data_IF_559411975873
#
_entry.id   IF_559411975873
#
_cell.length_a   1.000
_cell.length_b   1.000
_cell.length_c   1.000
_cell.angle_alpha   90.00
_cell.angle_beta   90.00
_cell.angle_gamma   90.00
#
_symmetry.space_group_name_H-M   'P 1'
#
loop_
_entity.id
_entity.type
_entity.pdbx_description
1 polymer ?
#
# COMPACT_ATOMS: atom_id res chain seq x y z
N UNK A 1 -1.42 -11.49 9.76
CA UNK A 1 -1.48 -12.28 10.95
C UNK A 1 -3.01 -12.37 11.09
N UNK A 2 -4.24 -11.90 10.85
CA UNK A 2 -5.31 -12.05 11.36
C UNK A 2 -6.27 -13.29 11.39
N UNK A 3 -6.12 -13.84 10.43
CA UNK A 3 -6.72 -15.25 9.67
C UNK A 3 -6.43 -16.32 11.09
N UNK A 4 -5.35 -16.25 11.61
CA UNK A 4 -4.88 -17.19 12.79
C UNK A 4 -4.65 -17.27 13.71
N UNK A 5 -5.08 -16.44 14.59
CA UNK A 5 -5.77 -16.32 15.87
C UNK A 5 -7.06 -16.29 16.03
N UNK A 6 -7.98 -16.42 14.99
CA UNK A 6 -9.54 -16.97 15.06
C UNK A 6 -9.51 -18.25 15.64
N UNK A 7 -8.77 -19.31 14.48
CA UNK A 7 -8.69 -20.81 15.08
C UNK A 7 -8.24 -21.21 16.29
N UNK A 8 -7.09 -20.73 16.53
CA UNK A 8 -6.63 -20.54 18.01
C UNK A 8 -7.62 -20.50 18.96
N UNK A 9 -7.91 -19.08 18.93
CA UNK A 9 -9.51 -18.64 19.67
C UNK A 9 -10.47 -19.73 19.70
N UNK A 10 -10.72 -20.39 18.64
CA UNK A 10 -11.75 -21.89 18.52
C UNK A 10 -11.20 -22.40 19.38
N UNK A 11 -10.28 -23.18 18.77
CA UNK A 11 -9.57 -24.04 19.65
C UNK A 11 -9.42 -24.09 20.93
N UNK A 12 -9.24 -22.70 21.71
CA UNK A 12 -8.91 -22.17 23.33
C UNK A 12 -10.33 -22.49 23.82
N UNK A 13 -11.46 -21.68 23.10
CA UNK A 13 -12.99 -21.79 23.44
C UNK A 13 -13.17 -23.40 23.97
N UNK A 14 -13.10 -24.28 22.51
CA UNK A 14 -13.58 -25.40 22.67
C UNK A 14 -12.71 -26.25 24.03
N UNK A 15 -11.45 -26.13 24.33
CA UNK A 15 -10.56 -26.47 25.22
C UNK A 15 -11.45 -26.25 26.64
N UNK A 16 -11.87 -24.91 27.06
CA UNK A 16 -12.63 -24.14 27.80
C UNK A 16 -13.41 -24.93 27.74
N UNK A 17 -14.60 -25.40 27.10
CA UNK A 17 -15.91 -26.09 27.00
C UNK A 17 -15.92 -27.68 27.75
N UNK A 18 -14.88 -28.12 26.94
CA UNK A 18 -14.38 -29.87 27.55
C UNK A 18 -13.91 -29.34 28.82
N UNK A 19 -13.04 -28.45 29.90
CA UNK A 19 -12.74 -28.55 31.19
C UNK A 19 -13.51 -27.93 32.22
N UNK A 20 -14.38 -27.03 32.20
CA UNK A 20 -15.28 -25.88 33.20
C UNK A 20 -16.37 -26.11 32.34
N UNK A 21 -17.62 -27.41 33.75
CA UNK A 21 -18.51 -27.41 33.26
C UNK A 21 -19.04 -26.16 33.96
N UNK A 22 -19.03 -25.68 34.37
CA UNK A 22 -19.98 -23.86 35.07
C UNK A 22 -20.18 -23.06 34.06
N UNK A 23 -21.16 -23.19 33.40
CA UNK A 23 -21.23 -21.73 32.85
C UNK A 23 -21.09 -20.48 32.61
N UNK A 24 -20.90 -19.70 33.89
CA UNK A 24 -20.98 -18.47 34.04
C UNK A 24 -19.10 -18.34 34.19
N UNK A 25 -18.41 -19.43 35.11
CA UNK A 25 -17.20 -19.47 34.31
C UNK A 25 -16.83 -19.46 32.99
N UNK A 26 -17.08 -20.45 32.08
CA UNK A 26 -17.55 -19.96 30.84
C UNK A 26 -17.63 -18.91 30.00
N UNK A 27 -18.91 -18.35 30.69
CA UNK A 27 -18.89 -17.01 29.71
C UNK A 27 -17.90 -15.79 30.24
N UNK A 28 -17.38 -15.77 31.26
CA UNK A 28 -16.33 -14.70 31.68
C UNK A 28 -14.91 -15.20 31.27
N UNK A 29 -14.49 -16.21 30.76
CA UNK A 29 -13.20 -16.30 30.24
C UNK A 29 -13.56 -16.36 28.57
N UNK A 30 -14.48 -16.54 28.31
CA UNK A 30 -14.71 -15.93 26.38
C UNK A 30 -15.00 -14.11 26.28
N UNK A 31 -15.67 -13.87 27.22
CA UNK A 31 -15.58 -12.05 27.38
C UNK A 31 -14.15 -11.46 27.54
N UNK A 32 -13.29 -12.43 28.59
CA UNK A 32 -11.71 -11.78 28.54
C UNK A 32 -10.47 -12.53 27.23
N UNK A 33 -11.30 -13.24 27.01
CA UNK A 33 -10.36 -13.90 25.10
C UNK A 33 -10.91 -12.89 24.40
N UNK A 34 -11.78 -12.56 24.48
CA UNK A 34 -12.66 -10.98 23.23
C UNK A 34 -11.90 -9.90 23.84
N UNK A 35 -11.64 -9.86 25.08
CA UNK A 35 -11.12 -8.49 25.44
C UNK A 35 -10.00 -8.25 25.06
N UNK A 36 -9.07 -9.44 25.25
CA UNK A 36 -7.58 -9.40 25.06
C UNK A 36 -7.56 -9.56 23.55
N UNK A 37 -8.45 -10.21 22.18
CA UNK A 37 -8.13 -9.83 21.36
C UNK A 37 -8.52 -8.46 20.70
N UNK A 38 -9.59 -7.46 21.31
CA UNK A 38 -9.56 -6.17 20.88
C UNK A 38 -8.90 -5.93 21.20
N UNK A 39 -7.86 -5.72 22.66
CA UNK A 39 -6.70 -5.05 22.60
C UNK A 39 -5.22 -5.11 22.20
N UNK A 40 -5.05 -6.45 21.57
CA UNK A 40 -4.46 -7.17 20.69
C UNK A 40 -4.41 -6.21 19.47
N UNK A 41 -5.79 -6.13 18.86
CA UNK A 41 -5.53 -5.81 17.15
C UNK A 41 -5.37 -4.12 17.31
N UNK A 42 -6.09 -3.27 18.49
CA UNK A 42 -5.76 -1.80 18.59
C UNK A 42 -4.89 -1.51 19.18
N UNK A 43 -4.01 -2.30 19.45
CA UNK A 43 -2.34 -2.22 19.77
C UNK A 43 -1.65 -1.72 18.04
N UNK A 44 -2.15 -3.16 17.56
CA UNK A 44 -1.56 -3.23 16.14
C UNK A 44 -2.05 -1.96 15.39
N UNK A 45 -2.86 -1.91 15.39
CA UNK A 45 -3.44 -0.63 14.71
C UNK A 45 -2.97 0.34 15.24
N UNK A 46 -2.68 1.06 15.82
CA UNK A 46 -1.89 1.79 16.92
C UNK A 46 -0.38 1.78 16.45
N UNK A 47 -0.09 0.82 16.08
CA UNK A 47 1.69 0.94 15.97
C UNK A 47 2.21 0.90 14.25
N UNK A 48 0.72 0.27 13.55
CA UNK A 48 0.44 0.88 11.92
C UNK A 48 0.50 2.18 11.89
N UNK A 49 -0.43 3.07 12.53
CA UNK A 49 -0.76 4.40 12.76
C UNK A 49 0.29 5.23 13.00
N UNK A 50 1.37 4.75 13.89
CA UNK A 50 2.54 5.57 14.32
C UNK A 50 3.50 5.25 13.15
N UNK A 51 3.84 3.71 12.32
CA UNK A 51 4.46 4.14 11.42
C UNK A 51 4.28 4.76 10.08
N UNK A 52 2.89 4.71 9.79
CA UNK A 52 2.21 5.82 9.03
C UNK A 52 2.66 7.28 9.06
N UNK A 53 1.52 8.19 10.19
CA UNK A 53 1.94 9.28 10.54
C UNK A 53 3.68 9.53 10.44
N UNK A 54 4.72 9.02 11.16
CA UNK A 54 6.67 9.30 11.26
C UNK A 54 6.57 9.11 9.29
N UNK A 55 6.53 8.30 8.39
CA UNK A 55 6.44 8.59 7.18
C UNK A 55 5.85 10.22 6.44
N UNK A 56 4.39 10.46 6.71
CA UNK A 56 4.05 11.21 6.74
C UNK A 56 4.70 12.27 7.15
N UNK A 57 5.04 12.63 8.00
CA UNK A 57 5.88 13.34 9.11
C UNK A 57 7.42 13.60 7.96
N UNK A 58 8.03 13.15 7.50
CA UNK A 58 9.26 12.47 6.96
C UNK A 58 9.17 13.02 5.52
N UNK A 59 7.88 12.95 5.10
CA UNK A 59 7.27 13.18 3.72
C UNK A 59 7.42 14.68 3.70
N UNK A 60 6.29 15.06 4.64
CA UNK A 60 6.15 16.50 4.68
C UNK A 60 7.33 17.65 4.76
N UNK A 61 8.70 17.05 5.76
CA UNK A 61 9.58 17.44 6.32
C UNK A 61 10.86 17.67 4.89
N UNK A 62 10.41 16.16 4.31
CA UNK A 62 11.33 16.40 2.40
C UNK A 62 10.53 17.70 1.55
N UNK A 63 9.55 17.36 1.24
CA UNK A 63 8.67 18.00 0.73
C UNK A 63 9.14 19.78 0.75
N UNK A 64 9.20 19.88 2.26
CA UNK A 64 9.47 21.93 2.63
C UNK A 64 11.08 22.14 2.45
N UNK A 65 11.25 21.04 1.93
CA UNK A 65 13.42 20.97 1.60
C UNK A 65 13.23 21.63 0.45
N UNK A 66 14.22 22.79 0.47
CA UNK A 66 14.95 24.18 -0.79
C UNK A 66 15.44 23.09 -1.09
N UNK A 67 16.37 22.15 -0.85
CA UNK A 67 17.60 20.81 -1.83
C UNK A 67 16.71 20.71 -2.72
N UNK A 68 16.98 21.10 -4.25
CA UNK A 68 16.77 20.14 -5.06
C UNK A 68 16.85 18.39 -5.68
N UNK A 69 17.78 18.21 -4.50
CA UNK A 69 17.91 16.72 -4.45
C UNK A 69 17.24 15.94 -3.49
N UNK A 70 16.98 16.57 -2.06
CA UNK A 70 15.92 16.00 -1.05
C UNK A 70 14.89 16.15 -1.34
N UNK A 71 14.53 17.26 -1.74
CA UNK A 71 12.49 17.74 -2.20
C UNK A 71 12.37 17.82 -3.44
N UNK A 72 13.14 17.95 -4.33
CA UNK A 72 13.24 17.76 -5.88
C UNK A 72 12.89 16.57 -6.12
N UNK A 73 13.39 15.11 -6.08
CA UNK A 73 13.20 14.29 -6.45
C UNK A 73 11.85 13.96 -6.90
N UNK A 74 10.73 13.96 -5.74
CA UNK A 74 9.42 13.63 -5.93
C UNK A 74 8.53 14.19 -7.29
N UNK A 75 9.04 15.49 -7.09
CA UNK A 75 8.49 16.36 -8.64
C UNK A 75 9.13 15.95 -9.46
N UNK A 76 10.69 15.63 -9.76
CA UNK A 76 11.11 15.21 -10.93
C UNK A 76 10.69 14.12 -11.55
N UNK A 77 10.68 13.50 -10.46
CA UNK A 77 9.99 12.15 -11.19
C UNK A 77 8.28 12.03 -11.70
N UNK A 78 7.91 12.94 -11.00
CA UNK A 78 6.50 13.09 -11.90
C UNK A 78 6.28 13.78 -13.00
N UNK A 79 7.46 14.82 -13.07
CA UNK A 79 7.80 15.67 -14.64
C UNK A 79 7.95 14.55 -15.53
N UNK A 80 9.19 13.40 -14.97
CA UNK A 80 9.07 12.64 -16.41
C UNK A 80 8.22 11.73 -16.98
N UNK A 81 7.37 11.16 -15.74
CA UNK A 81 5.99 10.82 -16.07
C UNK A 81 5.12 11.17 -17.05
N UNK A 82 5.09 12.50 -16.38
CA UNK A 82 3.54 13.59 -16.95
C UNK A 82 4.81 13.87 -18.60
N UNK A 83 5.84 14.04 -18.52
CA UNK A 83 6.38 14.32 -20.13
C UNK A 83 6.15 12.80 -20.66
N UNK A 84 6.34 11.66 -20.09
CA UNK A 84 6.58 10.34 -20.99
C UNK A 84 5.07 10.50 -21.76
N UNK A 85 3.86 9.95 -20.70
CA UNK A 85 2.66 10.50 -21.54
C UNK A 85 2.06 11.11 -22.15
N UNK A 86 2.33 12.55 -22.29
CA UNK A 86 2.44 13.73 -23.26
C UNK A 86 2.76 13.42 -24.08
N UNK A 87 3.96 12.62 -24.55
CA UNK A 87 4.94 12.04 -25.76
C UNK A 87 3.76 11.19 -26.05
N UNK A 88 4.09 9.74 -25.08
CA UNK A 88 3.24 8.37 -25.72
C UNK A 88 1.88 8.34 -26.34
N UNK A 89 1.13 9.88 -25.51
CA UNK A 89 -0.69 9.66 -25.72
C UNK A 89 -0.90 10.95 -26.65
N UNK A 90 0.18 11.78 -27.36
CA UNK A 90 -0.35 13.58 -27.78
C UNK A 90 0.80 13.44 -28.92
N UNK A 91 2.16 13.15 -28.31
CA UNK A 91 3.36 13.77 -29.48
C UNK A 91 3.66 12.47 -29.94
N UNK A 92 3.59 11.26 -29.99
CA UNK A 92 3.49 10.07 -30.89
C UNK A 92 3.13 10.25 -31.82
N UNK A 93 1.27 10.01 -31.60
CA UNK A 93 0.47 10.27 -32.68
C UNK A 93 0.88 11.67 -33.47
N UNK A 94 0.86 12.53 -33.29
CA UNK A 94 1.59 13.86 -34.25
C UNK A 94 2.44 13.55 -34.85
N UNK A 95 3.51 13.01 -34.40
CA UNK A 95 4.92 12.76 -34.89
C UNK A 95 4.59 12.21 -35.84
N UNK A 96 3.91 10.68 -35.80
CA UNK A 96 3.62 9.55 -37.11
C UNK A 96 2.83 10.67 -37.91
N UNK A 97 1.55 11.13 -37.74
CA UNK A 97 1.21 11.92 -38.65
C UNK A 97 1.85 12.51 -39.63
N UNK A 98 2.66 13.65 -39.48
CA UNK A 98 3.83 14.64 -39.76
C UNK A 98 4.95 13.72 -40.60
N UNK A 99 5.15 12.79 -39.38
CA UNK A 99 6.62 12.44 -40.22
C UNK A 99 5.81 10.83 -41.89
N UNK A 100 4.74 10.83 -41.60
CA UNK A 100 4.02 10.21 -42.47
C UNK A 100 3.80 10.99 -43.98
N UNK A 101 3.49 12.90 -43.89
CA UNK A 101 3.44 13.65 -44.72
C UNK A 101 4.44 13.93 -45.02
N UNK A 102 6.08 14.09 -44.66
CA UNK A 102 7.29 14.56 -45.17
C UNK A 102 7.75 13.08 -45.66
N UNK A 103 7.98 11.50 -45.11
CA UNK A 103 8.39 10.55 -45.21
C UNK A 103 9.52 10.50 -43.68
N UNK A 104 9.38 10.90 -42.97
CA UNK A 104 10.86 10.58 -41.91
C UNK A 104 10.39 9.27 -41.03
N UNK A 105 11.12 8.63 -40.55
CA UNK A 105 10.94 7.94 -39.74
C UNK A 105 10.04 7.84 -38.58
N UNK A 106 9.22 6.61 -38.29
CA UNK A 106 8.21 6.57 -36.97
C UNK A 106 8.80 6.85 -35.71
N UNK A 107 8.40 7.87 -35.13
CA UNK A 107 8.68 8.09 -33.72
C UNK A 107 9.37 7.06 -32.57
N UNK A 108 10.59 6.79 -31.78
CA UNK A 108 10.73 6.17 -30.71
C UNK A 108 9.26 5.72 -30.12
N UNK A 109 8.54 4.66 -29.38
CA UNK A 109 8.17 3.97 -28.66
C UNK A 109 8.66 4.27 -27.02
N UNK A 110 7.55 4.52 -26.71
CA UNK A 110 8.15 4.80 -24.99
C UNK A 110 7.28 3.27 -24.59
N UNK A 111 8.14 2.87 -23.39
CA UNK A 111 7.10 1.85 -22.71
C UNK A 111 6.15 2.32 -21.92
N UNK A 112 5.12 2.32 -21.68
CA UNK A 112 4.18 2.77 -21.13
C UNK A 112 4.08 1.98 -19.64
N UNK A 113 4.65 0.65 -19.79
CA UNK A 113 5.03 -0.21 -18.52
C UNK A 113 5.96 0.68 -17.56
N UNK A 114 6.95 0.94 -17.85
CA UNK A 114 8.18 1.51 -17.19
C UNK A 114 7.84 2.60 -16.76
N UNK A 115 6.97 3.53 -17.21
CA UNK A 115 6.24 5.08 -16.86
C UNK A 115 5.34 4.41 -15.50
N UNK A 116 4.21 3.27 -15.91
CA UNK A 116 2.89 2.79 -14.94
C UNK A 116 4.40 2.32 -13.45
N UNK A 117 5.15 1.62 -13.94
CA UNK A 117 5.90 0.97 -12.30
C UNK A 117 6.15 2.31 -11.64
N UNK A 118 7.19 2.97 -12.31
CA UNK A 118 7.81 4.28 -11.63
C UNK A 118 7.09 4.88 -10.91
N UNK A 119 5.82 5.58 -11.36
CA UNK A 119 4.42 5.99 -11.17
C UNK A 119 3.57 5.65 -9.43
N UNK A 120 3.90 3.85 -10.14
CA UNK A 120 3.45 3.36 -9.00
C UNK A 120 4.03 2.97 -7.46
N UNK A 121 5.40 3.22 -8.04
CA UNK A 121 6.18 3.01 -6.50
C UNK A 121 6.26 4.41 -5.71
N UNK A 122 6.03 5.52 -6.54
CA UNK A 122 5.74 6.94 -5.80
C UNK A 122 4.48 6.97 -5.32
N UNK A 123 3.60 6.18 -5.51
CA UNK A 123 2.16 6.14 -4.93
C UNK A 123 2.00 5.52 -3.89
N UNK A 124 3.50 5.08 -3.65
CA UNK A 124 3.25 3.65 -2.66
C UNK A 124 2.59 2.83 -3.17
N UNK A 125 3.57 1.38 -3.06
CA UNK A 125 2.57 0.25 -3.36
C UNK A 125 1.92 -0.37 -2.19
N UNK A 126 0.66 0.11 -2.66
CA UNK A 126 -0.82 0.30 -1.66
C UNK A 126 -1.29 -1.16 -2.10
N UNK A 127 -1.34 -1.42 -3.14
CA UNK A 127 -1.96 -2.97 -3.88
C UNK A 127 -1.02 -3.67 -2.64
N UNK A 128 0.15 -3.87 -2.52
CA UNK A 128 0.85 -4.68 -1.70
C UNK A 128 0.38 -5.07 -0.37
N UNK A 129 0.23 -4.12 -0.08
CA UNK A 129 0.03 -4.04 1.31
C UNK A 129 -1.63 -4.27 1.64
N UNK A 130 -2.79 -3.78 0.89
CA UNK A 130 -4.23 -4.76 0.59
C UNK A 130 -3.66 -5.93 -0.46
N UNK A 131 -2.61 -6.70 -0.95
CA UNK A 131 -2.58 -8.08 -1.23
C UNK A 131 -1.86 -8.85 -0.05
N UNK A 132 -1.22 -8.11 0.54
CA UNK A 132 -1.08 -9.08 1.85
C UNK A 132 -1.78 -8.92 3.11
N UNK A 133 -2.90 -7.93 3.47
CA UNK A 133 -4.13 -8.30 4.09
C UNK A 133 -5.10 -9.12 3.15
N UNK A 134 -5.45 -9.12 2.12
CA UNK A 134 -6.11 -10.62 1.63
C UNK A 134 -5.64 -11.57 1.47
N UNK A 135 -4.25 -11.94 2.17
CA UNK A 135 -3.07 -13.16 2.10
C UNK A 135 -3.24 -13.82 3.51
N UNK A 136 -4.02 -12.35 4.39
CA UNK A 136 -3.74 -12.67 5.87
C UNK A 136 -2.68 -12.99 6.40
N UNK A 137 -1.15 -12.16 5.47
CA UNK A 137 -0.08 -11.66 6.10
C UNK A 137 0.09 -10.68 7.01
N UNK A 138 -0.65 -9.84 6.21
CA UNK A 138 -0.85 -8.26 7.19
C UNK A 138 -1.14 -8.68 8.57
#
# INVERSE_FOLDING_TARGET
>A
MGLLTIPIVEKIIDVIGKVIPDPEAKARAQLAVMELQQKGEFKQIDADLQVMLAQAAINQEEAKSPDNFRGGWRPAVGWVCVTGMAYTYVGGPLFEWIGGIYGWPAPPKIDTFDLLVMLGGMLGFGGMRSFERIRGRA
#
